data_IF_635960096577
#
_entry.id   IF_635960096577
#
_cell.length_a   1.000
_cell.length_b   1.000
_cell.length_c   1.000
_cell.angle_alpha   90.00
_cell.angle_beta   90.00
_cell.angle_gamma   90.00
#
_symmetry.space_group_name_H-M   'P 1'
#
loop_
_entity.id
_entity.type
_entity.pdbx_description
1 polymer ?
#
# COMPACT_ATOMS: atom_id res chain seq x y z
N UNK A 1 -10.11 15.37 2.83
CA UNK A 1 -9.00 14.59 2.56
C UNK A 1 -8.69 13.65 3.77
N UNK A 2 -8.22 12.41 3.77
CA UNK A 2 -7.55 11.95 4.69
C UNK A 2 -6.00 11.43 4.40
N UNK A 3 -5.08 11.98 5.04
CA UNK A 3 -3.72 11.06 4.66
C UNK A 3 -3.57 10.29 6.13
N UNK A 4 -3.18 8.37 5.98
CA UNK A 4 -3.28 8.42 6.77
C UNK A 4 -1.56 8.34 7.25
N UNK A 5 -1.10 8.23 8.67
CA UNK A 5 0.20 8.74 9.40
C UNK A 5 1.49 8.75 9.47
N UNK A 6 1.22 7.03 8.61
CA UNK A 6 2.33 6.49 8.34
C UNK A 6 2.34 5.23 7.41
N UNK A 7 3.16 4.70 6.53
CA UNK A 7 3.30 3.82 5.75
C UNK A 7 2.53 2.64 6.02
N UNK A 8 1.44 2.79 5.43
CA UNK A 8 0.67 1.59 5.33
C UNK A 8 0.31 0.17 4.34
N UNK A 9 0.08 -1.22 4.48
CA UNK A 9 -0.08 -2.03 3.51
C UNK A 9 -1.42 -1.62 2.41
N UNK A 10 -1.48 -1.72 1.02
CA UNK A 10 -2.49 -1.39 0.31
C UNK A 10 -3.46 -1.95 0.34
N UNK A 11 -3.65 -3.62 1.30
CA UNK A 11 -5.16 -3.36 1.53
C UNK A 11 -5.78 -2.84 3.03
N UNK A 12 -4.91 -2.06 3.66
CA UNK A 12 -5.64 -0.66 4.37
C UNK A 12 -6.01 0.50 3.53
N UNK A 13 -5.57 0.75 2.65
CA UNK A 13 -6.06 2.19 1.64
C UNK A 13 -7.62 1.44 0.77
N UNK A 14 -7.38 -0.18 0.48
CA UNK A 14 -9.20 0.06 -0.10
C UNK A 14 -9.79 -0.64 1.05
N UNK A 15 -9.45 -0.72 2.59
CA UNK A 15 -10.18 -0.89 3.21
C UNK A 15 -10.75 0.43 4.17
N UNK A 16 -10.48 1.62 3.78
CA UNK A 16 -10.50 3.03 4.56
C UNK A 16 -11.73 3.72 3.27
N UNK A 17 -11.07 3.10 2.26
CA UNK A 17 -12.40 3.81 0.96
C UNK A 17 -13.69 3.38 1.45
N UNK A 18 -13.48 1.52 1.42
CA UNK A 18 -15.03 1.32 2.02
C UNK A 18 -15.63 1.83 3.23
N UNK A 19 -14.73 1.84 4.02
CA UNK A 19 -14.83 2.01 5.64
C UNK A 19 -15.30 3.51 5.82
N UNK A 20 -15.11 4.72 4.42
CA UNK A 20 -15.11 6.33 5.01
C UNK A 20 -16.27 6.59 4.34
N UNK A 21 -16.66 5.82 2.91
CA UNK A 21 -17.57 6.27 1.62
C UNK A 21 -16.22 7.38 0.80
N UNK A 22 -15.07 7.22 0.93
CA UNK A 22 -14.52 7.96 0.19
C UNK A 22 -14.51 7.82 -1.08
N UNK A 23 -14.49 8.49 -2.15
CA UNK A 23 -14.78 8.87 -3.38
C UNK A 23 -13.14 7.89 -4.28
N UNK A 24 -12.37 8.36 -3.71
CA UNK A 24 -11.25 7.43 -3.98
C UNK A 24 -10.18 7.09 -2.92
N UNK A 25 -9.55 6.36 -3.60
CA UNK A 25 -7.99 6.32 -2.45
C UNK A 25 -7.11 5.84 -3.42
N UNK A 26 -5.69 6.49 -2.68
CA UNK A 26 -4.78 6.61 -3.55
C UNK A 26 -3.68 5.86 -2.73
N UNK A 27 -2.77 4.80 -3.46
CA UNK A 27 -1.98 4.18 -2.42
C UNK A 27 -0.65 4.44 -3.35
N UNK A 28 0.79 5.13 -3.10
CA UNK A 28 1.77 5.28 -3.36
C UNK A 28 2.47 3.92 -3.05
N UNK A 29 2.85 3.53 -4.05
CA UNK A 29 3.59 1.92 -3.76
C UNK A 29 3.83 1.48 -5.25
N UNK A 30 5.38 1.34 -5.54
CA UNK A 30 5.59 0.25 -6.99
C UNK A 30 5.40 -1.31 -6.59
N UNK A 31 4.72 -1.93 -5.74
CA UNK A 31 4.55 -2.49 -5.20
C UNK A 31 6.27 -3.57 -4.94
N UNK A 32 6.34 -4.70 -6.03
CA UNK A 32 7.91 -5.35 -5.94
C UNK A 32 8.89 -4.77 -6.85
N UNK A 33 8.05 -3.25 -7.65
CA UNK A 33 9.78 -3.29 -8.19
C UNK A 33 11.05 -2.59 -7.59
N UNK A 34 11.95 -2.57 -8.44
CA UNK A 34 13.18 -1.74 -7.51
C UNK A 34 12.63 -0.40 -7.30
N UNK A 35 13.50 0.01 -5.61
CA UNK A 35 13.28 1.56 -5.30
C UNK A 35 13.39 2.64 -6.21
N UNK A 36 14.23 2.00 -7.31
CA UNK A 36 13.89 3.67 -8.45
C UNK A 36 12.79 4.11 -8.68
N UNK A 37 11.58 3.02 -8.83
CA UNK A 37 10.51 3.34 -9.44
C UNK A 37 9.10 3.50 -8.68
N UNK A 38 8.45 4.58 -9.00
CA UNK A 38 7.53 4.88 -8.37
C UNK A 38 6.17 4.25 -9.14
N UNK A 39 5.13 4.29 -8.35
CA UNK A 39 3.56 4.00 -8.77
C UNK A 39 2.75 4.30 -7.80
N UNK A 40 1.95 4.09 -8.32
CA UNK A 40 0.33 4.35 -7.49
C UNK A 40 -0.81 3.64 -7.89
N UNK A 41 -1.56 3.00 -7.17
CA UNK A 41 -2.87 2.36 -7.13
C UNK A 41 -3.90 3.18 -6.56
N UNK A 42 -4.85 3.28 -7.79
CA UNK A 42 -6.33 3.84 -7.48
C UNK A 42 -7.17 2.94 -6.75
N UNK A 43 -8.19 2.98 -5.76
CA UNK A 43 -9.51 2.09 -5.09
C UNK A 43 -10.10 3.64 -5.89
N UNK A 44 -11.52 3.27 -6.03
CA UNK A 44 -12.81 3.77 -6.06
C UNK A 44 -13.86 3.15 -5.38
N UNK A 45 -15.08 3.44 -5.52
CA UNK A 45 -16.40 3.07 -4.78
C UNK A 45 -16.01 1.67 -4.22
N UNK A 46 -16.18 1.26 -2.95
CA UNK A 46 -16.28 -0.17 -2.26
C UNK A 46 -15.04 -0.90 -2.26
N UNK A 47 -14.10 0.12 -2.40
CA UNK A 47 -12.47 -0.09 -2.09
C UNK A 47 -11.78 -1.22 -2.92
N UNK A 48 -12.63 -1.42 -4.62
CA UNK A 48 -12.51 -1.73 -5.63
C UNK A 48 -11.32 -1.15 -6.77
N UNK A 49 -9.81 -1.49 -7.02
CA UNK A 49 -9.38 -0.71 -7.78
C UNK A 49 -9.56 -0.82 -9.18
N UNK A 50 -9.43 0.50 -9.95
CA UNK A 50 -9.62 1.05 -10.69
C UNK A 50 -9.30 -0.15 -12.38
N UNK A 51 -10.32 -0.36 -12.99
CA UNK A 51 -10.52 -1.35 -14.02
C UNK A 51 -10.80 -0.64 -15.32
N UNK A 52 -10.70 -1.09 -16.33
CA UNK A 52 -11.30 -0.44 -17.76
C UNK A 52 -12.78 -0.35 -17.66
N UNK A 53 -13.26 0.68 -18.37
CA UNK A 53 -12.86 1.81 -18.73
C UNK A 53 -12.23 3.14 -18.30
N UNK A 54 -12.60 3.02 -16.83
CA UNK A 54 -11.95 4.17 -15.87
C UNK A 54 -10.51 4.58 -15.73
N UNK A 55 -9.35 3.61 -16.64
CA UNK A 55 -8.12 3.83 -16.48
C UNK A 55 -7.66 4.73 -17.38
N UNK A 56 -8.51 4.56 -18.55
CA UNK A 56 -8.16 5.29 -19.98
C UNK A 56 -9.20 6.73 -20.14
N UNK A 57 -9.89 6.57 -19.20
CA UNK A 57 -10.38 8.25 -18.45
C UNK A 57 -9.54 8.91 -17.87
N UNK A 58 -8.67 8.11 -16.95
CA UNK A 58 -7.86 8.81 -15.97
C UNK A 58 -6.47 9.38 -17.21
N UNK A 59 -6.16 8.19 -18.03
CA UNK A 59 -5.38 8.61 -18.90
C UNK A 59 -5.70 9.70 -19.76
N UNK A 60 -6.46 9.99 -20.22
CA UNK A 60 -7.20 11.11 -20.92
C UNK A 60 -6.98 12.13 -20.41
N UNK A 61 -7.44 12.43 -19.47
CA UNK A 61 -7.43 13.52 -18.07
C UNK A 61 -5.88 13.92 -17.48
N UNK A 62 -4.76 13.11 -18.07
CA UNK A 62 -3.87 13.29 -17.11
C UNK A 62 -3.07 14.00 -18.32
N UNK A 63 -3.35 13.18 -20.11
CA UNK A 63 -2.79 13.54 -20.74
C UNK A 63 -3.47 15.39 -20.97
N UNK A 64 -4.47 15.74 -20.63
CA UNK A 64 -4.65 17.35 -20.81
C UNK A 64 -4.32 17.83 -19.31
N UNK A 65 -3.64 18.05 -18.16
CA UNK A 65 -3.42 18.06 -17.33
C UNK A 65 -2.52 18.99 -17.68
N UNK A 66 -2.11 20.07 -17.03
CA UNK A 66 -0.79 20.75 -16.94
C UNK A 66 0.30 20.32 -16.55
N UNK A 67 1.48 21.00 -16.61
CA UNK A 67 2.49 19.54 -15.87
C UNK A 67 2.68 19.67 -14.33
N UNK A 68 3.09 18.69 -13.60
CA UNK A 68 2.92 18.15 -12.18
C UNK A 68 3.47 19.27 -11.39
N UNK A 69 4.20 20.35 -11.82
CA UNK A 69 4.90 21.53 -10.91
C UNK A 69 4.02 22.65 -10.91
N UNK A 70 3.13 22.50 -12.13
CA UNK A 70 1.94 23.76 -12.23
C UNK A 70 0.57 23.36 -11.68
N UNK A 71 0.63 22.08 -11.22
CA UNK A 71 -0.59 21.81 -10.37
C UNK A 71 -0.65 22.13 -9.06
N UNK A 72 -1.54 23.41 -8.68
CA UNK A 72 -1.73 23.78 -6.91
C UNK A 72 -1.91 22.76 -6.11
N UNK A 73 -0.99 22.90 -5.08
CA UNK A 73 -1.10 21.64 -3.98
C UNK A 73 -1.77 21.77 -2.75
N UNK A 74 -2.34 21.29 -2.55
CA UNK A 74 -2.87 21.53 -1.00
C UNK A 74 -2.32 20.95 0.57
N UNK A 75 -1.92 21.85 1.46
CA UNK A 75 -0.77 20.50 2.24
C UNK A 75 -2.35 20.02 3.08
N UNK A 76 -2.05 18.78 3.48
CA UNK A 76 -2.87 17.85 4.04
C UNK A 76 -2.51 17.28 5.22
N UNK A 77 -2.54 17.55 6.32
CA UNK A 77 -2.66 17.46 7.81
C UNK A 77 -2.54 15.46 7.57
N UNK A 78 -1.74 14.73 8.34
CA UNK A 78 -1.71 13.26 8.51
C UNK A 78 -3.19 13.05 9.74
N UNK A 79 -4.28 12.73 9.18
CA UNK A 79 -5.08 12.40 10.35
C UNK A 79 -4.58 11.65 11.11
N UNK A 80 -5.46 11.70 12.52
CA UNK A 80 -5.70 11.02 13.52
C UNK A 80 -6.57 9.86 13.35
N UNK A 81 -6.62 8.85 12.97
CA UNK A 81 -7.94 7.87 12.81
C UNK A 81 -7.57 6.48 13.51
N UNK A 82 -8.71 5.49 13.29
CA UNK A 82 -8.34 4.38 13.97
C UNK A 82 -8.77 3.46 12.76
N UNK A 83 -8.43 3.92 11.61
CA UNK A 83 -8.88 3.31 10.60
C UNK A 83 -7.58 2.17 10.47
N UNK A 84 -6.62 1.96 10.75
CA UNK A 84 -5.38 0.65 10.93
C UNK A 84 -5.85 -0.22 11.94
N UNK A 85 -6.43 -0.01 13.11
CA UNK A 85 -7.05 -0.85 14.39
C UNK A 85 -8.04 -1.56 13.91
N UNK A 86 -9.57 -0.81 13.34
CA UNK A 86 -10.49 -1.43 12.59
C UNK A 86 -9.89 -2.37 11.34
N UNK A 87 -8.89 -2.28 10.17
CA UNK A 87 -8.77 -3.45 9.78
C UNK A 87 -7.84 -4.21 10.54
N UNK A 88 -7.17 -3.90 11.32
CA UNK A 88 -6.48 -5.71 12.16
C UNK A 88 -7.91 -6.03 12.80
N UNK A 89 -8.42 -5.57 13.49
CA UNK A 89 -10.02 -6.01 14.25
C UNK A 89 -10.64 -7.01 12.88
N UNK A 90 -10.94 -6.49 11.84
CA UNK A 90 -11.53 -7.34 10.30
C UNK A 90 -10.75 -8.16 10.64
N UNK A 91 -9.14 -7.99 10.28
CA UNK A 91 -8.20 -9.15 9.23
C UNK A 91 -8.46 -10.20 10.45
N UNK A 92 -7.89 -10.01 11.49
CA UNK A 92 -8.05 -10.71 12.71
C UNK A 92 -9.17 -12.02 12.80
N UNK A 93 -10.61 -11.29 12.10
CA UNK A 93 -11.88 -12.05 12.48
C UNK A 93 -12.08 -13.26 11.38
N UNK A 94 -11.24 -12.79 10.44
CA UNK A 94 -11.42 -14.02 9.20
C UNK A 94 -10.62 -14.68 9.80
N UNK A 95 -9.85 -15.35 10.96
CA UNK A 95 -9.02 -16.18 11.15
C UNK A 95 -10.65 -17.49 11.73
N UNK A 96 -10.55 -19.04 10.88
CA UNK A 96 -11.82 -19.18 11.51
C UNK A 96 -11.04 -20.96 11.88
N UNK A 97 -9.84 -21.28 12.70
CA UNK A 97 -9.71 -22.35 13.30
C UNK A 97 -9.15 -21.53 14.68
N UNK A 98 -9.31 -22.60 15.49
CA UNK A 98 -8.65 -23.14 16.87
C UNK A 98 -7.53 -23.55 17.02
N UNK A 99 -6.40 -23.19 18.14
CA UNK A 99 -5.10 -23.99 18.53
C UNK A 99 -4.20 -23.03 18.25
N UNK A 100 -3.13 -23.52 18.66
CA UNK A 100 -1.51 -22.86 18.29
C UNK A 100 -0.55 -23.25 16.73
N UNK A 101 -0.12 -21.65 16.10
CA UNK A 101 0.64 -22.17 15.48
C UNK A 101 1.98 -21.36 15.51
N UNK A 102 3.07 -21.89 14.94
CA UNK A 102 4.28 -21.35 15.02
C UNK A 102 4.63 -20.87 13.71
N UNK A 103 4.68 -19.72 13.57
CA UNK A 103 4.30 -18.10 12.55
C UNK A 103 5.93 -17.63 11.90
N UNK A 104 6.83 -17.86 11.01
CA UNK A 104 7.63 -17.51 10.69
C UNK A 104 7.42 -16.11 9.77
N UNK A 105 7.72 -14.90 9.91
CA UNK A 105 7.29 -14.06 8.61
C UNK A 105 8.54 -12.91 9.00
N UNK A 106 8.28 -12.69 7.38
CA UNK A 106 9.52 -12.07 6.91
C UNK A 106 8.34 -10.98 5.96
N UNK A 107 8.52 -9.43 6.13
CA UNK A 107 7.76 -8.10 5.83
C UNK A 107 8.79 -7.86 4.14
N UNK A 108 10.45 -8.58 3.89
CA UNK A 108 10.64 -7.91 3.18
C UNK A 108 11.10 -6.48 3.03
N UNK A 109 11.16 -5.60 4.37
CA UNK A 109 11.20 -4.66 4.39
C UNK A 109 10.25 -3.84 3.90
N UNK A 110 9.37 -4.53 3.80
CA UNK A 110 7.72 -3.60 3.12
C UNK A 110 7.11 -3.20 4.30
N UNK A 111 5.92 -1.81 4.46
CA UNK A 111 4.78 -1.80 5.02
C UNK A 111 4.11 -2.57 6.11
N UNK A 112 4.02 -4.02 5.31
CA UNK A 112 3.23 -5.17 6.08
C UNK A 112 3.48 -5.78 7.21
N UNK A 113 4.80 -5.74 7.35
CA UNK A 113 4.95 -5.97 9.10
C UNK A 113 4.60 -6.37 10.49
N UNK A 114 4.52 -4.27 10.48
CA UNK A 114 3.76 -4.98 11.76
C UNK A 114 2.29 -4.63 12.22
N UNK A 115 1.55 -4.03 10.84
CA UNK A 115 0.14 -4.63 10.57
C UNK A 115 0.18 -6.22 10.39
N UNK A 116 0.86 -6.93 10.38
CA UNK A 116 0.59 -8.85 9.84
C UNK A 116 0.89 -9.43 11.56
N UNK A 117 2.15 -8.94 12.05
CA UNK A 117 2.27 -9.63 13.42
C UNK A 117 1.40 -8.77 14.59
N UNK A 118 0.71 -7.50 14.33
CA UNK A 118 -0.40 -7.22 15.13
C UNK A 118 -2.00 -7.90 15.24
N UNK A 119 -2.12 -8.32 13.74
CA UNK A 119 -3.21 -9.04 13.15
C UNK A 119 -3.31 -10.64 13.61
N UNK A 120 -1.98 -10.93 13.88
CA UNK A 120 -1.86 -12.50 13.88
C UNK A 120 -1.45 -12.90 15.48
N UNK A 121 -1.43 -11.84 16.16
CA UNK A 121 -1.78 -11.69 18.19
C UNK A 121 -2.99 -11.33 18.53
N UNK A 122 -3.75 -10.59 17.71
CA UNK A 122 -5.21 -10.77 17.72
C UNK A 122 -6.29 -12.19 17.97
N UNK A 123 -7.32 -11.98 18.70
CA UNK A 123 -7.59 -13.33 19.72
C UNK A 123 -7.60 -15.19 19.37
N UNK A 124 -6.00 -15.40 19.44
CA UNK A 124 -5.69 -17.00 19.95
C UNK A 124 -4.03 -16.89 19.29
N UNK A 125 -3.39 -16.46 20.59
CA UNK A 125 -2.24 -16.57 20.48
C UNK A 125 -1.18 -17.97 19.79
N UNK A 126 -0.82 -17.27 18.39
CA UNK A 126 0.09 -17.48 17.55
C UNK A 126 1.32 -17.38 17.94
N UNK A 127 2.34 -18.27 18.21
CA UNK A 127 4.04 -17.66 18.76
C UNK A 127 4.51 -17.14 17.05
N UNK A 128 4.23 -15.30 17.04
CA UNK A 128 4.80 -15.25 15.81
C UNK A 128 6.10 -14.67 16.04
N UNK A 129 7.22 -15.36 15.34
CA UNK A 129 8.70 -14.91 15.73
C UNK A 129 8.83 -13.70 14.34
N UNK A 130 8.61 -12.46 14.08
CA UNK A 130 9.41 -11.71 12.80
C UNK A 130 10.68 -12.07 12.99
N UNK A 131 11.13 -11.76 11.21
CA UNK A 131 12.42 -11.73 11.05
C UNK A 131 12.93 -10.30 11.43
N UNK A 132 13.98 -10.12 12.65
CA UNK A 132 14.73 -9.32 12.54
C UNK A 132 15.56 -8.42 11.82
N UNK A 133 15.84 -9.32 10.43
CA UNK A 133 16.53 -8.73 9.64
C UNK A 133 15.93 -7.97 8.40
N UNK A 134 14.62 -7.64 8.52
CA UNK A 134 13.62 -7.10 7.61
C UNK A 134 12.02 -6.94 7.62
N UNK A 135 12.56 -6.25 8.98
CA UNK A 135 11.16 -6.24 10.04
C UNK A 135 10.64 -4.39 9.64
N UNK A 136 11.42 -3.52 9.71
CA UNK A 136 11.29 -2.31 9.28
C UNK A 136 11.55 -1.95 7.69
N UNK A 137 10.01 -0.54 7.26
CA UNK A 137 10.81 -0.58 6.21
C UNK A 137 11.52 0.91 5.76
N UNK A 138 12.22 -0.06 4.74
CA UNK A 138 13.34 1.02 4.22
C UNK A 138 13.22 1.77 2.79
N UNK A 139 13.88 2.65 2.43
CA UNK A 139 13.47 3.35 1.15
C UNK A 139 14.41 2.67 0.06
N UNK A 140 15.83 2.13 1.00
CA UNK A 140 16.85 1.36 0.12
C UNK A 140 17.25 0.68 0.21
N UNK A 141 16.52 -0.52 0.20
CA UNK A 141 16.40 -2.29 0.06
C UNK A 141 16.79 -2.63 -0.84
N UNK A 142 18.49 -3.56 -1.18
CA UNK A 142 18.14 -4.26 -2.23
C UNK A 142 17.37 -5.30 -2.61
N UNK A 143 16.94 -5.02 -4.25
CA UNK A 143 15.79 -5.33 -4.73
C UNK A 143 15.87 -7.60 -4.45
N UNK A 144 14.93 -8.13 -3.74
CA UNK A 144 14.99 -9.72 -3.43
C UNK A 144 15.09 -10.10 -5.03
N UNK A 145 16.23 -11.22 -4.94
CA UNK A 145 16.62 -12.24 -5.69
C UNK A 145 15.31 -12.65 -6.78
N UNK A 146 13.77 -12.67 -5.62
CA UNK A 146 12.63 -13.46 -6.11
C UNK A 146 11.46 -12.53 -5.31
N UNK A 147 10.72 -11.75 -5.82
CA UNK A 147 10.08 -10.66 -5.28
C UNK A 147 8.82 -11.58 -5.35
N UNK A 148 8.99 -13.01 -5.58
CA UNK A 148 7.11 -14.15 -5.88
C UNK A 148 7.37 -15.35 -5.44
N UNK A 149 7.24 -15.81 -4.83
CA UNK A 149 6.52 -17.47 -4.62
C UNK A 149 5.60 -17.96 -5.21
N UNK A 150 5.76 -18.18 -6.49
CA UNK A 150 5.38 -18.99 -7.51
C UNK A 150 4.72 -17.97 -8.44
N UNK A 151 4.44 -18.67 -9.37
CA UNK A 151 4.60 -18.31 -11.12
C UNK A 151 3.08 -17.47 -11.48
N UNK A 152 3.59 -16.42 -12.53
CA UNK A 152 2.49 -15.27 -13.63
C UNK A 152 1.20 -15.03 -12.96
N UNK A 153 1.45 -13.84 -11.97
CA UNK A 153 0.48 -13.07 -12.63
C UNK A 153 0.18 -12.36 -13.43
N UNK A 154 -0.61 -12.26 -13.86
CA UNK A 154 -0.88 -11.09 -15.03
C UNK A 154 -0.97 -9.19 -14.97
N UNK A 155 0.82 -8.65 -15.02
CA UNK A 155 0.96 -7.50 -14.52
C UNK A 155 -0.59 -6.84 -13.89
N UNK A 156 -0.91 -6.35 -13.07
CA UNK A 156 -1.82 -4.89 -12.86
C UNK A 156 -1.09 -3.96 -13.80
N UNK A 157 -2.00 -2.96 -13.68
CA UNK A 157 -1.74 -2.03 -14.63
C UNK A 157 -0.94 -0.79 -13.38
N UNK A 158 0.16 -0.81 -13.10
CA UNK A 158 0.79 0.40 -12.05
C UNK A 158 1.31 1.42 -13.18
N UNK A 159 0.68 2.55 -13.14
CA UNK A 159 1.14 3.43 -14.13
C UNK A 159 2.57 3.79 -13.02
N UNK A 160 3.96 3.85 -14.19
CA UNK A 160 5.22 4.22 -13.71
C UNK A 160 5.80 5.52 -14.61
N UNK A 161 6.03 6.29 -13.18
CA UNK A 161 6.81 7.69 -13.97
C UNK A 161 8.26 8.02 -13.72
N UNK A 162 9.25 8.52 -14.15
CA UNK A 162 10.75 8.47 -14.24
C UNK A 162 10.30 9.45 -13.03
N UNK A 163 11.67 9.71 -12.16
CA UNK A 163 11.73 10.99 -11.44
C UNK A 163 11.45 12.20 -12.06
N UNK A 164 10.99 12.91 -11.89
CA UNK A 164 10.82 14.64 -11.79
C UNK A 164 12.04 14.88 -11.70
N UNK A 165 13.16 15.05 -12.88
CA UNK A 165 14.21 15.94 -12.56
C UNK A 165 14.56 17.49 -11.63
N UNK A 166 15.12 17.04 -10.64
CA UNK A 166 15.17 18.21 -9.67
C UNK A 166 15.94 19.76 -10.50
N UNK A 167 15.16 20.74 -10.34
CA UNK A 167 15.69 21.47 -10.92
C UNK A 167 16.85 22.14 -10.51
N UNK A 168 18.26 22.04 -11.10
CA UNK A 168 19.14 22.56 -10.95
C UNK A 168 19.23 24.00 -10.88
N UNK A 169 19.37 24.80 -9.54
CA UNK A 169 20.02 26.08 -9.28
C UNK A 169 20.78 26.59 -9.95
N UNK A 170 20.87 27.57 -11.00
CA UNK A 170 21.93 27.61 -11.19
C UNK A 170 22.63 29.51 -10.43
#
# INVERSE_FOLDING_TARGET
MVLLPDPVPTPVVAFAVRRTGAAVGIQITASHNPATDNGYKVYLDGGIQIVSPTDRHIEAAMAAAPPADQIARKPVEPAHTDLLDHYIERAAGVRRSTGSVRVALTAMHGVGGAVAVETLRRPASPTCTPSRRSSHPTPTSPPSRSPTPRSRVPPMRCWRWPRASAPTSR
#
